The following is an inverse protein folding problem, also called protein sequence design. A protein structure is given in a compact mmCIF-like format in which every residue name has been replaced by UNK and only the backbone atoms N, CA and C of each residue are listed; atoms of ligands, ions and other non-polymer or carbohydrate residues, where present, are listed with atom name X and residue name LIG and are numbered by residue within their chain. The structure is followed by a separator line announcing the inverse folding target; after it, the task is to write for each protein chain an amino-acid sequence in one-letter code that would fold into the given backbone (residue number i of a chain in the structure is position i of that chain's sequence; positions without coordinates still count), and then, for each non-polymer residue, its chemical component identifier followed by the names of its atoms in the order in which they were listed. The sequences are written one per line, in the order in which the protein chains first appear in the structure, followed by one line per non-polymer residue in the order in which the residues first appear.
data_IF_574246632503
#
_entry.id   IF_574246632503
#
_cell.length_a   1.000
_cell.length_b   1.000
_cell.length_c   1.000
_cell.angle_alpha   90.00
_cell.angle_beta   90.00
_cell.angle_gamma   90.00
#
_symmetry.space_group_name_H-M   'P 1'
#
loop_
_entity.id
_entity.type
_entity.pdbx_description
1 polymer ?
#
# COMPACT_ATOMS: atom_id res chain seq x y z
N UNK A 1 1.71 19.77 -0.18
CA UNK A 1 0.58 18.72 0.33
C UNK A 1 0.06 18.12 -1.26
N UNK A 2 -0.16 17.30 -1.37
CA UNK A 2 -0.10 16.40 -2.94
C UNK A 2 -2.11 15.96 -2.50
N UNK A 3 -2.34 16.29 -3.25
CA UNK A 3 -4.10 16.02 -3.73
C UNK A 3 -3.57 14.67 -3.79
N UNK A 4 -3.66 13.67 -3.21
CA UNK A 4 -3.53 12.08 -3.22
C UNK A 4 -5.16 11.53 -2.63
N UNK A 5 -6.26 12.35 -2.90
CA UNK A 5 -7.21 11.90 -2.35
C UNK A 5 -8.39 12.25 -3.35
N UNK A 6 -8.63 11.75 -3.99
CA UNK A 6 -9.75 11.06 -5.42
C UNK A 6 -10.68 10.82 -4.49
N UNK A 7 -11.17 11.04 -3.60
CA UNK A 7 -12.01 10.69 -2.49
C UNK A 7 -12.11 9.30 -1.81
N UNK A 8 -10.95 8.80 -1.91
CA UNK A 8 -10.67 7.49 -1.48
C UNK A 8 -10.69 8.11 0.65
N UNK A 9 -10.31 8.76 0.85
CA UNK A 9 -10.23 9.01 2.70
C UNK A 9 -11.97 9.12 3.21
N UNK A 10 -12.84 8.32 3.04
CA UNK A 10 -14.17 7.99 3.41
C UNK A 10 -13.90 5.91 4.11
N UNK A 11 -13.11 5.85 2.93
CA UNK A 11 -13.11 3.99 3.23
C UNK A 11 -12.07 3.88 4.45
N UNK A 12 -12.34 2.85 5.35
CA UNK A 12 -11.78 2.27 6.90
C UNK A 12 -10.05 1.61 5.86
N UNK A 13 -10.43 0.95 4.76
CA UNK A 13 -9.18 0.53 4.25
C UNK A 13 -8.29 1.26 2.67
N UNK A 14 -7.46 1.30 2.76
CA UNK A 14 -6.30 2.05 1.83
C UNK A 14 -5.32 0.93 1.21
N UNK A 15 -5.43 0.66 -0.31
CA UNK A 15 -4.81 0.11 -0.70
C UNK A 15 -3.23 0.96 -1.11
N UNK A 16 -2.09 0.03 -0.35
CA UNK A 16 -0.96 0.79 -0.05
C UNK A 16 -0.30 -0.04 -1.37
N UNK A 17 1.01 0.28 -2.14
CA UNK A 17 1.22 0.22 -3.46
C UNK A 17 2.02 0.85 -4.10
N UNK A 18 2.75 0.02 -4.91
CA UNK A 18 3.40 1.06 -6.18
C UNK A 18 2.87 1.61 -7.09
N UNK A 19 2.62 3.23 -7.20
CA UNK A 19 1.82 3.97 -7.89
C UNK A 19 2.43 3.68 -9.10
N UNK A 20 1.69 3.84 -10.69
CA UNK A 20 2.37 3.51 -11.87
C UNK A 20 1.72 4.78 -12.77
N UNK A 21 2.73 5.69 -13.21
CA UNK A 21 2.18 6.88 -13.88
C UNK A 21 2.10 6.15 -16.01
N UNK A 22 1.23 7.31 -16.89
CA UNK A 22 1.22 7.27 -17.76
C UNK A 22 2.89 8.71 -18.19
N UNK A 23 2.87 8.42 -19.52
CA UNK A 23 4.23 9.22 -20.05
C UNK A 23 3.69 10.75 -19.49
N UNK A 24 2.54 11.21 -19.86
CA UNK A 24 1.79 12.55 -19.18
C UNK A 24 1.80 12.70 -17.75
N UNK A 25 2.00 11.85 -17.40
CA UNK A 25 2.23 12.10 -15.59
C UNK A 25 0.67 11.90 -15.43
N UNK A 26 0.08 10.99 -15.75
CA UNK A 26 -1.17 11.07 -15.39
C UNK A 26 -1.46 9.52 -14.17
N UNK A 27 -1.93 9.13 -13.15
CA UNK A 27 -1.69 7.63 -12.70
C UNK A 27 -2.73 6.32 -13.51
N UNK A 28 -1.88 5.89 -13.71
CA UNK A 28 -2.41 4.57 -14.49
C UNK A 28 -2.92 3.37 -13.98
N UNK A 29 -2.15 3.20 -12.72
CA UNK A 29 -2.43 1.67 -11.68
C UNK A 29 -1.87 1.93 -10.31
N UNK A 30 -2.10 0.89 -9.50
CA UNK A 30 -0.90 0.58 -8.37
C UNK A 30 -0.91 -0.41 -8.16
N UNK A 31 0.18 -1.10 -8.31
CA UNK A 31 1.11 -2.19 -8.05
C UNK A 31 0.75 -2.28 -6.37
N UNK A 32 -0.17 -3.12 -5.91
CA UNK A 32 -0.66 -3.40 -4.81
C UNK A 32 0.45 -4.43 -3.76
N UNK A 33 0.59 -3.59 -2.67
CA UNK A 33 1.80 -4.46 -1.66
C UNK A 33 0.88 -4.72 -0.24
N UNK A 34 -0.22 -4.23 -0.15
CA UNK A 34 -0.97 -4.57 1.04
C UNK A 34 -2.17 -3.27 1.41
N UNK A 35 -3.04 -4.32 2.31
CA UNK A 35 -4.43 -3.56 2.67
C UNK A 35 -3.38 -2.52 4.07
N UNK A 36 -3.21 -1.28 4.06
CA UNK A 36 -3.50 -0.21 5.37
C UNK A 36 -4.77 -0.07 6.08
N UNK A 37 -5.01 -0.49 7.75
CA UNK A 37 -5.51 -0.10 8.27
C UNK A 37 -5.94 1.32 8.55
N UNK A 38 -6.34 2.44 9.31
CA UNK A 38 -6.27 3.49 9.35
C UNK A 38 -7.71 3.38 11.01
N UNK A 39 -7.19 3.62 11.82
CA UNK A 39 -7.99 4.15 12.90
C UNK A 39 -8.53 5.71 12.89
N UNK A 40 -9.72 6.09 13.35
CA UNK A 40 -9.96 7.44 13.73
C UNK A 40 -9.39 7.72 14.59
N UNK A 41 -9.40 9.16 15.50
CA UNK A 41 -8.58 9.69 16.21
C UNK A 41 -9.77 9.20 17.64
N UNK A 42 -9.39 8.22 18.56
CA UNK A 42 -9.60 8.03 19.48
C UNK A 42 -9.09 8.83 20.56
N UNK A 43 -9.96 9.20 22.00
CA UNK A 43 -9.72 9.84 23.09
C UNK A 43 -8.90 8.65 24.48
N UNK A 44 -9.06 7.43 24.03
CA UNK A 44 -8.35 6.64 24.50
C UNK A 44 -7.61 5.32 23.85
N UNK A 45 -6.30 4.51 24.28
CA UNK A 45 -5.88 3.36 23.52
C UNK A 45 -7.16 2.14 23.61
N UNK A 46 -7.82 1.68 24.34
CA UNK A 46 -9.30 0.63 24.00
C UNK A 46 -9.90 1.08 23.40
N UNK A 47 -10.11 2.25 23.20
CA UNK A 47 -10.94 2.57 21.99
C UNK A 47 -10.44 2.56 20.32
N UNK A 48 -9.15 3.17 20.27
CA UNK A 48 -8.18 2.98 19.02
C UNK A 48 -8.33 1.14 19.10
N UNK A 49 -7.72 0.53 20.14
CA UNK A 49 -7.73 -1.18 19.77
C UNK A 49 -9.26 -1.85 18.57
N UNK A 50 -10.26 -1.49 20.00
CA UNK A 50 -11.82 -1.92 19.73
C UNK A 50 -11.95 -1.17 18.10
N UNK A 51 -11.35 -0.56 17.68
CA UNK A 51 -11.77 0.54 15.56
C UNK A 51 -11.02 -0.72 15.29
N UNK A 52 -9.59 -0.66 15.32
CA UNK A 52 -8.42 -1.72 14.69
C UNK A 52 -9.24 -3.23 14.73
N UNK A 53 -9.86 -3.95 16.09
CA UNK A 53 -10.42 -5.45 15.61
C UNK A 53 -11.30 -5.63 14.94
N UNK A 54 -12.34 -4.53 15.03
CA UNK A 54 -13.27 -4.04 13.99
C UNK A 54 -12.96 -4.39 13.00
N UNK A 55 -12.56 -3.33 12.81
CA UNK A 55 -11.87 -3.36 11.19
C UNK A 55 -10.97 -4.85 10.56
N UNK A 56 -10.03 -5.53 11.06
CA UNK A 56 -9.55 -6.01 11.29
C UNK A 56 -9.87 -8.04 10.97
N UNK A 57 -11.61 -7.98 11.60
CA UNK A 57 -11.98 -9.05 11.47
C UNK A 57 -12.73 -8.81 10.14
N UNK A 58 -13.34 -7.35 10.07
CA UNK A 58 -14.21 -7.47 8.63
C UNK A 58 -13.47 -8.02 7.48
N UNK A 59 -11.97 -7.54 7.62
CA UNK A 59 -10.62 -7.84 6.57
C UNK A 59 -10.77 -9.27 6.56
N UNK A 60 -10.66 -10.28 7.41
CA UNK A 60 -11.14 -11.44 7.13
C UNK A 60 -11.90 -12.05 6.96
N UNK A 61 -13.00 -11.71 7.48
CA UNK A 61 -14.31 -12.05 6.43
C UNK A 61 -14.11 -11.55 5.38
N UNK A 62 -13.53 -10.66 4.95
CA UNK A 62 -13.77 -10.30 3.38
C UNK A 62 -12.79 -11.10 2.38
N UNK A 63 -12.07 -11.38 3.15
CA UNK A 63 -10.64 -11.83 2.32
C UNK A 63 -10.95 -13.17 2.16
N UNK A 64 -11.67 -13.94 2.85
CA UNK A 64 -11.82 -15.19 2.87
C UNK A 64 -13.00 -16.17 2.06
N UNK A 65 -13.42 -14.98 1.48
CA UNK A 65 -14.99 -15.04 0.37
C UNK A 65 -14.10 -14.94 -1.03
N UNK A 66 -12.55 -14.46 -0.88
CA UNK A 66 -12.22 -14.45 -1.80
C UNK A 66 -11.06 -15.58 -2.29
N UNK A 67 -11.02 -16.59 -1.05
CA UNK A 67 -10.12 -17.33 -1.20
C UNK A 67 -8.63 -16.39 -0.38
N UNK A 68 -8.66 -15.74 0.40
CA UNK A 68 -7.20 -15.13 0.53
C UNK A 68 -7.47 -15.15 2.23
N UNK A 69 -6.23 -14.82 2.88
CA UNK A 69 -6.02 -14.78 4.18
C UNK A 69 -4.65 -13.37 4.61
N UNK A 70 -5.08 -12.42 5.33
CA UNK A 70 -4.43 -11.50 5.92
C UNK A 70 -2.59 -12.02 6.56
N UNK A 71 -1.75 -11.92 6.33
CA UNK A 71 -0.53 -12.17 6.85
C UNK A 71 0.30 -11.11 7.43
N UNK A 72 -0.10 -10.62 8.59
CA UNK A 72 0.87 -9.76 9.38
C UNK A 72 2.24 -10.15 9.73
N UNK A 73 2.79 -10.34 8.57
CA UNK A 73 4.09 -10.68 8.48
C UNK A 73 4.81 -9.02 8.01
N UNK A 74 6.14 -8.42 8.95
CA UNK A 74 6.28 -7.11 8.21
C UNK A 74 7.33 -7.33 7.00
N UNK A 75 7.78 -7.93 6.92
CA UNK A 75 8.47 -8.48 5.80
C UNK A 75 7.72 -10.02 4.66
N UNK A 76 7.81 -9.48 3.41
CA UNK A 76 7.04 -10.62 2.42
C UNK A 76 8.41 -11.99 2.52
N UNK A 77 7.89 -13.19 3.37
CA UNK A 77 8.96 -14.31 2.97
C UNK A 77 9.11 -14.97 1.90
N UNK A 78 8.68 -14.37 0.40
CA UNK A 78 9.05 -15.11 -0.94
C UNK A 78 9.72 -13.76 -1.50
N UNK A 79 8.98 -13.13 -1.64
CA UNK A 79 9.09 -11.54 -2.19
C UNK A 79 10.92 -10.68 -1.75
N UNK A 80 11.96 -11.27 -2.16
CA UNK A 80 13.15 -10.49 -1.33
C UNK A 80 13.59 -9.72 -2.30
N UNK A 81 13.18 -9.03 -3.55
CA UNK A 81 13.35 -8.22 -4.45
C UNK A 81 11.37 -7.44 -5.09
N UNK A 82 11.52 -6.16 -5.51
CA UNK A 82 10.43 -5.71 -6.34
C UNK A 82 11.32 -5.32 -7.26
N UNK A 83 10.93 -5.61 -8.67
CA UNK A 83 11.08 -5.31 -9.84
C UNK A 83 9.39 -4.71 -10.73
N UNK A 84 9.42 -3.59 -11.20
CA UNK A 84 8.49 -2.79 -11.72
C UNK A 84 8.38 -4.01 -12.95
N UNK A 85 6.82 -4.71 -12.84
CA UNK A 85 6.70 -4.89 -14.22
C UNK A 85 5.14 -4.73 -14.84
N UNK A 86 4.98 -3.93 -16.01
CA UNK A 86 6.38 -3.53 -16.75
C UNK A 86 7.37 -2.39 -16.10
N UNK A 87 8.32 -2.52 -16.99
CA UNK A 87 9.73 -1.45 -16.58
C UNK A 87 9.10 0.01 -16.69
N UNK A 88 10.01 1.21 -15.72
CA UNK A 88 9.56 2.50 -15.61
C UNK A 88 9.54 3.17 -17.02
N UNK A 89 8.38 3.69 -17.21
CA UNK A 89 8.51 4.67 -18.47
C UNK A 89 9.34 6.14 -18.20
N UNK A 90 9.47 6.82 -19.48
CA UNK A 90 10.40 8.02 -19.31
C UNK A 90 9.84 9.28 -18.20
N UNK A 91 8.59 8.92 -17.85
CA UNK A 91 8.37 10.09 -16.85
C UNK A 91 8.52 9.33 -15.33
N UNK A 92 8.52 8.03 -15.17
CA UNK A 92 8.65 7.73 -14.06
C UNK A 92 9.93 7.15 -13.44
N UNK A 93 10.75 7.12 -14.57
CA UNK A 93 12.30 7.72 -14.56
C UNK A 93 12.80 8.96 -14.06
N UNK A 94 12.05 10.00 -14.62
CA UNK A 94 12.32 11.65 -14.47
C UNK A 94 11.96 11.47 -12.98
N UNK A 95 11.05 11.11 -12.24
CA UNK A 95 10.61 10.99 -10.94
C UNK A 95 11.82 10.62 -9.92
N UNK A 96 12.39 9.47 -10.45
CA UNK A 96 13.30 9.15 -9.83
C UNK A 96 14.54 9.57 -9.82
N UNK A 97 14.91 10.66 -10.79
CA UNK A 97 15.87 11.42 -10.57
C UNK A 97 15.91 12.56 -9.98
N UNK A 98 14.00 13.08 -9.88
CA UNK A 98 13.95 14.30 -8.63
C UNK A 98 14.07 13.80 -7.63
N UNK A 99 13.93 12.54 -6.87
CA UNK A 99 13.84 12.04 -5.64
C UNK A 99 15.37 12.42 -4.81
N UNK A 100 15.18 12.77 -3.89
CA UNK A 100 16.54 12.17 -2.73
C UNK A 100 17.25 10.84 -3.16
N UNK A 101 18.42 11.31 -2.90
CA UNK A 101 19.30 9.91 -3.22
C UNK A 101 19.02 8.58 -2.18
N UNK A 102 18.23 8.81 -1.10
CA UNK A 102 17.81 8.05 0.14
C UNK A 102 16.66 7.33 -0.72
N UNK A 103 14.97 8.40 -1.25
CA UNK A 103 14.12 7.78 -1.39
C UNK A 103 14.77 7.22 -2.80
N UNK A 104 15.36 7.87 -3.69
CA UNK A 104 15.85 6.73 -5.37
C UNK A 104 16.37 5.36 -4.65
N UNK A 105 16.96 5.42 -3.65
CA UNK A 105 17.86 3.91 -3.36
C UNK A 105 17.29 3.15 -2.49
N UNK A 106 15.84 3.59 -1.48
CA UNK A 106 15.05 2.85 -0.77
C UNK A 106 13.51 2.55 -1.20
N UNK A 107 13.03 3.57 -2.17
CA UNK A 107 11.90 3.54 -2.83
C UNK A 107 11.03 2.18 -2.95
N UNK A 108 12.15 0.97 -3.47
CA UNK A 108 11.25 -0.74 -3.70
C UNK A 108 11.63 -1.21 -2.25
N UNK A 109 12.08 -1.05 -1.36
CA UNK A 109 11.91 -1.75 -0.07
C UNK A 109 10.45 -1.56 0.68
N UNK A 110 9.43 -0.87 0.95
CA UNK A 110 8.40 -0.95 1.13
C UNK A 110 7.35 -1.90 0.52
N UNK A 111 7.83 -2.12 -0.64
CA UNK A 111 7.07 -3.15 -1.75
C UNK A 111 7.67 -4.31 -1.31
N UNK A 112 9.01 -4.77 -0.49
CA UNK A 112 8.86 -5.92 0.11
C UNK A 112 8.22 -5.85 1.69
N UNK A 113 7.44 -5.10 2.38
CA UNK A 113 6.96 -5.15 3.30
C UNK A 113 5.02 -5.35 3.05
N UNK A 114 5.00 -6.39 3.73
CA UNK A 114 3.42 -7.28 3.86
C UNK A 114 2.78 -8.26 2.73
N UNK A 115 2.13 -9.07 3.24
CA UNK A 115 1.61 -10.05 2.15
C UNK A 115 -0.07 -10.56 2.41
N UNK A 116 -0.64 -10.63 1.40
CA UNK A 116 -1.67 -11.44 1.29
C UNK A 116 -2.06 -13.17 0.97
N UNK A 117 -2.05 -13.89 0.82
CA UNK A 117 -1.81 -15.34 1.06
C UNK A 117 -2.94 -15.65 0.53
N UNK A 118 -3.13 -16.58 -0.70
CA UNK A 118 -4.12 -17.03 -1.65
C UNK A 118 -4.42 -18.80 -1.32
#
# INVERSE_FOLDING_TARGET
MRSGDAGIRRKRWYIEGYERFNEDGTLRTCVPKGIEIRTTIHNSIQSTLNELQDSYTLLLEMAARYGYRPAPVSFNPEQVKFTPNPPLNAFEHEQQRNESPEERDTAHIPMLTYGVRA
#
